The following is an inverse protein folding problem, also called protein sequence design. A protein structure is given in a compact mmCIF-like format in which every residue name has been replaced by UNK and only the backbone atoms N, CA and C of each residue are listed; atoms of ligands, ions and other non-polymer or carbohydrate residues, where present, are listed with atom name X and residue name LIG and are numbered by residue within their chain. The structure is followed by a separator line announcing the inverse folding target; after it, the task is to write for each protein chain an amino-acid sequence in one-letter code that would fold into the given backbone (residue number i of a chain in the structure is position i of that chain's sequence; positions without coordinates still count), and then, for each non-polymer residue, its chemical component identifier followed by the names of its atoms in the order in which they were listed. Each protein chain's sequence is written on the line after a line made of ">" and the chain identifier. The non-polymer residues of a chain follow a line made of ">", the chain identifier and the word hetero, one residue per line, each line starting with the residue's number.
data_IF_538198671143
#
_entry.id   IF_538198671143
#
_cell.length_a   1.000
_cell.length_b   1.000
_cell.length_c   1.000
_cell.angle_alpha   90.00
_cell.angle_beta   90.00
_cell.angle_gamma   90.00
#
_symmetry.space_group_name_H-M   'P 1'
#
loop_
_entity.id
_entity.type
_entity.pdbx_description
1 polymer ?
#
# COMPACT_ATOMS: atom_id res chain seq x y z
N UNK A 1 7.93 8.32 16.13
CA UNK A 1 7.81 8.32 15.03
C UNK A 1 8.15 9.58 14.15
N UNK A 2 8.27 10.90 15.24
CA UNK A 2 8.60 12.19 15.10
C UNK A 2 10.29 12.28 14.73
N UNK A 3 11.08 11.34 15.13
CA UNK A 3 12.68 11.12 15.45
C UNK A 3 13.35 10.92 14.08
N UNK A 4 11.82 9.43 13.84
CA UNK A 4 12.64 8.29 13.32
C UNK A 4 12.75 8.63 11.74
N UNK A 5 12.43 9.89 11.32
CA UNK A 5 12.35 10.24 9.75
C UNK A 5 13.64 11.60 9.52
N UNK A 6 13.75 11.71 8.23
CA UNK A 6 14.36 13.42 8.37
C UNK A 6 13.51 14.72 8.59
N UNK A 7 12.25 14.47 8.80
CA UNK A 7 10.92 15.44 8.93
C UNK A 7 9.80 14.98 9.54
N UNK A 8 8.88 15.64 10.03
CA UNK A 8 7.78 14.94 10.98
C UNK A 8 6.67 14.40 10.04
N UNK A 9 6.24 13.16 10.54
CA UNK A 9 5.14 12.76 9.52
C UNK A 9 3.98 13.41 9.33
N UNK A 10 3.67 13.23 8.17
CA UNK A 10 2.06 14.21 8.17
C UNK A 10 0.95 13.35 8.39
N UNK A 11 1.30 12.01 8.71
CA UNK A 11 -0.05 11.14 8.47
C UNK A 11 0.46 10.00 8.80
N UNK A 12 0.59 8.97 9.88
CA UNK A 12 0.70 7.58 9.93
C UNK A 12 -0.53 6.97 10.38
N UNK A 13 -0.54 5.36 9.97
CA UNK A 13 -1.38 3.96 10.44
C UNK A 13 -0.89 2.94 9.96
N UNK A 14 -1.67 1.77 10.91
CA UNK A 14 -1.20 0.55 10.94
C UNK A 14 -2.25 0.26 9.90
N UNK A 15 -1.55 -0.26 8.78
CA UNK A 15 -2.66 -1.42 7.53
C UNK A 15 -2.39 -2.75 8.14
N UNK A 16 -3.63 -3.36 8.66
CA UNK A 16 -3.84 -4.79 8.12
C UNK A 16 -4.47 -5.40 6.97
N UNK A 17 -3.54 -6.13 6.17
CA UNK A 17 -4.27 -7.03 5.49
C UNK A 17 -4.42 -8.60 5.54
N UNK A 18 -5.42 -9.43 5.92
CA UNK A 18 -6.03 -9.98 6.25
C UNK A 18 -5.60 -11.09 5.27
N UNK A 19 -4.96 -12.49 5.70
CA UNK A 19 -4.75 -13.65 4.80
C UNK A 19 -5.93 -13.90 3.71
N UNK A 20 -5.26 -13.96 2.51
CA UNK A 20 -5.78 -14.02 0.95
C UNK A 20 -6.32 -12.63 0.47
N UNK A 21 -6.24 -11.44 1.48
CA UNK A 21 -6.55 -10.32 0.90
C UNK A 21 -5.85 -9.65 -0.57
N UNK A 22 -6.41 -8.85 -0.81
CA UNK A 22 -5.52 -8.02 -1.76
C UNK A 22 -6.13 -6.51 -2.22
N UNK A 23 -5.36 -5.55 -2.90
CA UNK A 23 -5.55 -4.55 -3.11
C UNK A 23 -5.14 -4.33 -4.31
N UNK A 24 -6.31 -4.39 -5.44
CA UNK A 24 -6.30 -4.04 -6.96
C UNK A 24 -5.69 -3.51 -7.48
N UNK A 25 -5.29 -3.57 -8.16
CA UNK A 25 -4.45 -2.02 -8.91
C UNK A 25 -5.17 -0.79 -9.12
N UNK A 26 -4.48 0.28 -8.52
CA UNK A 26 -5.02 1.66 -8.73
C UNK A 26 -3.59 2.52 -8.62
N UNK A 27 -3.92 4.17 -8.93
CA UNK A 27 -2.90 5.03 -8.82
C UNK A 27 -3.50 5.92 -8.04
N UNK A 28 -2.43 6.12 -6.90
CA UNK A 28 -2.80 7.38 -5.81
C UNK A 28 -2.93 8.60 -6.42
N UNK A 29 -3.84 9.10 -6.75
CA UNK A 29 -4.26 10.59 -7.57
C UNK A 29 -4.34 11.16 -7.27
N UNK A 30 -5.12 11.72 -6.02
CA UNK A 30 -5.47 12.91 -5.11
C UNK A 30 -4.07 13.74 -4.65
N UNK A 31 -4.71 14.97 -4.73
CA UNK A 31 -3.41 16.26 -4.39
C UNK A 31 -2.86 16.15 -3.10
N UNK A 32 -2.67 15.16 -2.45
CA UNK A 32 -2.04 14.42 -1.17
C UNK A 32 -0.91 14.31 -1.46
N UNK A 33 -0.64 13.67 -3.10
CA UNK A 33 0.22 12.94 -3.37
C UNK A 33 1.64 13.70 -3.79
N UNK A 34 0.78 15.14 -4.46
CA UNK A 34 1.56 15.81 -4.81
C UNK A 34 2.37 16.54 -3.87
N UNK A 35 2.07 16.66 -2.90
CA UNK A 35 3.00 17.19 -1.41
C UNK A 35 4.09 16.03 -0.63
N UNK A 36 3.49 14.68 -0.53
CA UNK A 36 3.93 13.16 -0.33
C UNK A 36 4.45 12.53 -0.52
N UNK A 37 5.46 11.86 0.50
CA UNK A 37 5.84 10.59 -0.20
C UNK A 37 5.84 9.45 1.27
N UNK A 38 4.78 8.30 0.59
CA UNK A 38 4.71 7.25 1.26
C UNK A 38 5.52 6.65 1.53
N UNK A 39 6.03 5.75 2.79
CA UNK A 39 6.70 5.27 3.44
C UNK A 39 6.62 3.84 3.89
N UNK A 40 6.77 2.60 3.74
CA UNK A 40 6.15 1.01 4.52
C UNK A 40 7.02 0.95 5.09
N UNK A 41 6.83 0.45 6.54
CA UNK A 41 7.73 -0.24 7.73
C UNK A 41 7.21 -1.74 7.62
N UNK A 42 7.11 -2.71 7.39
CA UNK A 42 6.33 -4.17 7.77
C UNK A 42 7.03 -4.47 9.13
N UNK A 43 5.76 -4.45 9.89
CA UNK A 43 6.02 -5.19 11.34
C UNK A 43 5.73 -6.55 11.33
N UNK A 44 4.68 -7.03 10.53
CA UNK A 44 4.47 -8.57 10.50
C UNK A 44 4.13 -8.77 9.01
N UNK A 45 5.20 -9.76 8.26
CA UNK A 45 5.07 -9.70 6.77
C UNK A 45 5.30 -11.03 6.58
N UNK A 46 5.09 -12.08 5.22
CA UNK A 46 5.24 -13.22 5.03
C UNK A 46 6.05 -13.01 3.42
N UNK A 47 6.59 -14.13 3.24
CA UNK A 47 7.13 -14.46 1.65
C UNK A 47 5.61 -14.29 0.96
N UNK A 48 4.56 -14.35 1.24
CA UNK A 48 2.87 -14.81 0.32
C UNK A 48 2.29 -13.25 0.33
N UNK A 49 3.64 -12.18 1.22
CA UNK A 49 2.53 -10.87 0.97
C UNK A 49 3.87 -10.21 -0.60
N UNK A 50 3.24 -9.50 -0.82
CA UNK A 50 3.83 -9.09 -2.34
C UNK A 50 3.22 -7.39 -2.46
N UNK A 51 3.83 -6.82 -2.35
CA UNK A 51 3.76 -5.47 -3.63
C UNK A 51 3.77 -4.96 -4.50
N UNK A 52 2.94 -4.77 -5.70
CA UNK A 52 3.51 -4.74 -7.35
C UNK A 52 3.25 -3.33 -7.60
N UNK A 53 4.63 -2.84 -8.29
CA UNK A 53 3.98 -1.65 -9.18
C UNK A 53 4.49 -1.81 -10.58
N UNK A 54 3.72 -1.56 -11.37
CA UNK A 54 3.69 -1.86 -12.76
C UNK A 54 3.32 -3.53 -12.91
N UNK A 55 4.54 -4.24 -13.34
CA UNK A 55 4.23 -5.43 -13.50
C UNK A 55 5.75 -6.23 -12.58
N UNK A 56 5.78 -5.73 -11.41
CA UNK A 56 7.04 -6.45 -10.85
C UNK A 56 6.88 -6.18 -9.31
N UNK A 57 6.84 -7.69 -9.08
CA UNK A 57 6.08 -8.13 -7.60
C UNK A 57 7.12 -8.00 -6.59
N UNK A 58 7.59 -7.78 -5.28
CA UNK A 58 8.21 -7.90 -4.51
C UNK A 58 7.69 -8.19 -3.09
N UNK A 59 8.66 -8.61 -2.14
CA UNK A 59 8.31 -8.87 -0.41
C UNK A 59 8.55 -8.22 -0.33
N UNK A 60 8.47 -7.29 0.80
CA UNK A 60 9.35 -6.71 2.01
C UNK A 60 9.11 -6.85 3.27
N UNK A 61 10.39 -7.24 3.21
CA UNK A 61 10.96 -8.25 4.97
C UNK A 61 10.70 -7.36 6.32
N UNK A 62 10.20 -7.97 7.22
CA UNK A 62 9.91 -7.02 8.76
C UNK A 62 10.84 -6.54 9.18
N UNK A 63 11.14 -5.21 9.46
CA UNK A 63 11.86 -4.13 9.94
C UNK A 63 12.81 -3.08 8.56
N UNK A 64 12.18 -3.24 7.96
CA UNK A 64 13.12 -2.44 6.98
C UNK A 64 12.09 -1.52 6.25
N UNK A 65 12.15 -0.60 5.44
CA UNK A 65 11.75 0.82 4.85
C UNK A 65 12.11 0.77 3.59
N UNK A 66 10.52 1.27 3.04
CA UNK A 66 10.57 0.87 1.62
C UNK A 66 9.59 2.12 1.08
N UNK A 67 10.17 2.67 0.16
CA UNK A 67 9.82 3.42 -0.74
C UNK A 67 8.98 3.27 -1.95
N UNK A 68 8.04 3.33 -2.54
CA UNK A 68 7.80 3.33 -4.28
C UNK A 68 6.84 4.71 -4.98
N UNK A 69 6.95 4.38 -6.13
CA UNK A 69 5.88 5.06 -6.82
C UNK A 69 4.73 4.94 -7.13
N UNK A 70 3.89 5.78 -6.12
CA UNK A 70 2.68 5.32 -6.43
C UNK A 70 1.82 5.87 -6.95
N UNK A 71 2.29 7.12 -7.95
CA UNK A 71 1.93 7.58 -8.71
C UNK A 71 1.70 6.25 -10.53
N UNK A 72 2.49 5.12 -9.83
CA UNK A 72 2.31 4.24 -11.32
C UNK A 72 1.25 3.39 -10.56
N UNK A 73 0.76 2.35 -11.79
CA UNK A 73 -0.02 1.64 -11.23
C UNK A 73 0.46 0.28 -10.40
N UNK A 74 -0.12 0.14 -8.82
CA UNK A 74 0.07 -0.78 -8.18
C UNK A 74 -0.74 -1.18 -7.15
N UNK A 75 -0.73 -2.30 -6.88
CA UNK A 75 -1.61 -2.82 -5.95
C UNK A 75 -0.50 -3.98 -4.84
N UNK A 76 -1.45 -4.92 -4.37
CA UNK A 76 -0.67 -5.78 -3.13
C UNK A 76 -1.99 -7.18 -3.17
N UNK A 77 -1.17 -8.19 -3.04
CA UNK A 77 -1.78 -9.48 -2.63
C UNK A 77 -0.68 -10.17 -1.37
N UNK A 78 -1.56 -10.94 -0.64
CA UNK A 78 -1.62 -11.62 0.61
C UNK A 78 -2.01 -12.83 1.06
N UNK A 79 -0.86 -13.72 0.15
CA UNK A 79 -1.70 -15.40 0.06
C UNK A 79 -1.08 -16.13 1.49
N UNK A 80 -0.25 -15.31 2.37
CA UNK A 80 -0.16 -16.07 3.23
C UNK A 80 -0.51 -15.50 4.44
N UNK A 81 -0.29 -15.26 6.21
CA UNK A 81 -0.76 -14.77 6.84
C UNK A 81 -1.39 -13.40 7.29
N UNK A 82 -2.28 -13.09 8.02
CA UNK A 82 -2.07 -11.58 8.13
C UNK A 82 -0.78 -10.68 8.19
N UNK A 83 -0.80 -9.52 7.58
CA UNK A 83 0.72 -8.36 7.42
C UNK A 83 0.10 -7.64 8.06
N UNK A 84 0.97 -6.96 8.41
CA UNK A 84 0.76 -5.61 9.16
C UNK A 84 1.63 -4.78 8.90
N UNK A 85 1.26 -3.64 8.35
CA UNK A 85 2.27 -2.63 7.60
C UNK A 85 2.38 -1.35 8.89
N UNK A 86 3.47 -0.73 8.93
CA UNK A 86 3.22 0.73 8.98
C UNK A 86 3.44 1.55 8.25
N UNK A 87 2.62 2.48 7.65
CA UNK A 87 2.67 3.47 6.99
C UNK A 87 2.49 5.02 6.85
N UNK A 88 3.72 5.53 6.78
CA UNK A 88 3.78 6.47 6.81
C UNK A 88 4.11 7.81 5.96
N UNK A 89 2.98 8.80 5.84
CA UNK A 89 3.34 9.72 4.57
C UNK A 89 4.46 10.89 5.07
N UNK A 90 4.92 11.17 4.49
CA UNK A 90 6.25 12.45 4.92
C UNK A 90 6.15 13.39 3.65
N UNK A 91 6.38 14.73 4.13
CA UNK A 91 6.71 15.80 2.92
C UNK A 91 7.35 15.61 2.17
N UNK A 92 7.21 16.25 1.23
CA UNK A 92 8.14 15.72 -0.41
C UNK A 92 9.20 17.04 -0.13
N UNK A 93 10.33 17.36 0.69
CA UNK A 93 11.39 18.22 1.26
C UNK A 93 12.54 17.82 0.22
N UNK A 94 13.03 18.54 0.00
CA UNK A 94 14.53 18.18 -0.09
C UNK A 94 15.25 16.85 0.36
N UNK A 95 14.71 17.42 1.50
CA UNK A 95 15.41 16.39 2.65
C UNK A 95 15.29 14.93 2.80
N UNK A 96 13.63 15.22 2.54
CA UNK A 96 13.05 13.72 2.23
C UNK A 96 13.84 12.86 1.12
N UNK A 97 13.50 13.70 -0.09
CA UNK A 97 13.56 13.59 -1.70
C UNK A 97 14.97 12.73 -1.37
N UNK A 98 16.32 13.57 -0.58
CA UNK A 98 17.49 13.24 -0.78
C UNK A 98 17.69 11.86 -0.21
N UNK A 99 17.06 11.69 1.40
CA UNK A 99 16.92 10.29 1.76
C UNK A 99 16.25 9.32 1.23
N UNK A 100 15.60 9.28 0.28
CA UNK A 100 14.46 8.16 -0.41
C UNK A 100 15.65 8.04 -1.34
N UNK A 101 16.45 8.86 -2.33
CA UNK A 101 17.08 8.81 -3.50
C UNK A 101 18.50 7.94 -2.86
N UNK A 102 19.20 8.22 -1.26
CA UNK A 102 20.14 7.57 -1.32
C UNK A 102 19.79 6.13 -0.61
N UNK A 103 18.75 5.54 -0.86
CA UNK A 103 18.28 4.09 -0.61
C UNK A 103 19.00 3.07 -1.47
N UNK A 104 18.50 1.62 -1.45
CA UNK A 104 18.93 0.98 -2.36
C UNK A 104 17.83 0.25 -3.35
N UNK A 105 18.17 0.62 -4.80
CA UNK A 105 16.88 0.25 -5.74
C UNK A 105 17.07 -1.38 -5.77
N UNK A 106 16.19 -2.10 -5.19
CA UNK A 106 15.79 -3.04 -5.51
C UNK A 106 14.84 -3.37 -6.61
N UNK A 107 14.95 -4.22 -7.26
CA UNK A 107 13.78 -5.13 -8.47
C UNK A 107 12.99 -6.09 -7.82
N UNK A 108 11.54 -5.58 -8.09
CA UNK A 108 10.57 -6.89 -8.22
C UNK A 108 11.13 -7.88 -9.46
N UNK A 109 10.16 -9.12 -9.37
CA UNK A 109 9.96 -10.45 -10.64
C UNK A 109 8.62 -10.18 -11.13
N UNK A 110 8.86 -10.46 -12.51
CA UNK A 110 7.07 -10.32 -13.37
C UNK A 110 6.74 -11.76 -12.83
N UNK A 111 5.05 -11.39 -12.43
CA UNK A 111 3.93 -12.37 -12.57
C UNK A 111 2.61 -12.15 -12.82
N UNK A 112 2.38 -13.09 -14.06
CA UNK A 112 1.59 -12.88 -14.59
C UNK A 112 -0.59 -13.64 -13.79
N UNK A 113 -0.34 -14.58 -12.98
CA UNK A 113 -1.59 -14.96 -12.33
C UNK A 113 -1.11 -14.04 -10.99
N UNK A 114 -0.37 -13.74 -10.36
CA UNK A 114 -1.10 -12.51 -9.21
C UNK A 114 -0.97 -11.14 -9.91
N UNK A 115 -1.08 -10.57 -11.27
CA UNK A 115 -1.30 -9.33 -11.66
C UNK A 115 -2.93 -9.69 -12.60
N UNK A 116 -2.93 -11.11 -12.71
CA UNK A 116 -4.33 -11.47 -13.25
C UNK A 116 -5.62 -11.56 -11.83
N UNK A 117 -5.08 -11.80 -10.55
CA UNK A 117 -5.50 -11.52 -9.44
C UNK A 117 -5.76 -10.07 -8.92
N UNK A 118 -4.70 -9.13 -9.61
CA UNK A 118 -4.94 -7.98 -9.14
C UNK A 118 -6.04 -6.72 -9.80
N UNK A 119 -6.52 -7.40 -10.97
CA UNK A 119 -6.96 -6.90 -11.98
C UNK A 119 -8.47 -6.94 -12.52
N UNK A 120 -8.72 -8.17 -11.45
CA UNK A 120 -10.27 -8.87 -11.11
C UNK A 120 -11.12 -7.27 -10.93
N UNK A 121 -12.38 -7.43 -11.06
CA UNK A 121 -13.36 -6.32 -10.28
C UNK A 121 -13.60 -6.33 -9.35
N UNK A 122 -13.59 -6.22 -7.77
CA UNK A 122 -13.82 -6.39 -6.51
C UNK A 122 -14.95 -6.67 -6.23
N UNK A 123 -16.00 -6.26 -6.97
CA UNK A 123 -17.48 -6.40 -7.16
C UNK A 123 -17.93 -7.64 -7.40
N UNK A 124 -16.68 -8.24 -8.03
CA UNK A 124 -17.60 -9.66 -8.82
C UNK A 124 -17.62 -10.95 -7.45
N UNK A 125 -17.06 -10.23 -6.48
CA UNK A 125 -17.28 -11.11 -5.22
C UNK A 125 -18.46 -10.93 -4.42
N UNK A 126 -19.47 -9.83 -4.52
CA UNK A 126 -20.08 -9.79 -3.70
C UNK A 126 -21.50 -10.27 -4.46
N UNK A 127 -22.43 -10.87 -3.89
CA UNK A 127 -23.65 -11.27 -3.71
C UNK A 127 -25.07 -10.27 -3.81
N UNK A 128 -25.68 -10.28 -4.45
CA UNK A 128 -26.84 -8.92 -4.24
C UNK A 128 -27.10 -9.27 -3.03
N UNK A 129 -27.63 -10.52 -2.10
CA UNK A 129 -27.65 -9.98 -0.67
C UNK A 129 -26.50 -9.43 0.20
N UNK A 130 -25.24 -9.52 -0.18
CA UNK A 130 -24.18 -8.53 0.37
C UNK A 130 -24.68 -6.91 0.73
N UNK A 131 -24.93 -6.20 -0.40
CA UNK A 131 -25.38 -4.65 -0.22
C UNK A 131 -26.59 -4.78 0.64
N UNK A 132 -26.86 -4.32 1.64
CA UNK A 132 -28.13 -3.74 2.48
C UNK A 132 -28.74 -3.14 2.26
N UNK A 133 -29.88 -2.64 0.97
CA UNK A 133 -30.50 -2.03 0.75
C UNK A 133 -29.92 -0.75 -0.45
N UNK A 134 -30.56 0.13 -1.34
CA UNK A 134 -30.79 0.57 -2.00
C UNK A 134 -30.15 2.20 -1.63
N UNK A 135 -30.38 2.50 -0.21
CA UNK A 135 -29.84 3.94 0.07
C UNK A 135 -28.74 4.10 0.85
N UNK A 136 -27.47 5.25 0.59
CA UNK A 136 -27.11 5.09 1.07
C UNK A 136 -26.94 5.90 2.49
N UNK A 137 -26.33 4.92 3.87
CA UNK A 137 -26.47 4.87 4.59
C UNK A 137 -25.49 6.31 4.74
N UNK A 138 -25.84 7.22 6.31
CA UNK A 138 -24.76 8.03 6.55
C UNK A 138 -24.70 8.22 7.90
N UNK A 139 -23.48 8.21 8.70
CA UNK A 139 -23.20 7.69 9.70
C UNK A 139 -23.18 9.34 9.99
N UNK A 140 -24.25 10.04 11.26
CA UNK A 140 -24.31 11.79 11.42
C UNK A 140 -23.03 11.75 12.59
N UNK A 141 -22.35 12.54 12.55
CA UNK A 141 -21.06 13.22 13.92
C UNK A 141 -22.05 14.04 14.76
N UNK A 142 -22.09 13.22 15.72
CA UNK A 142 -22.75 14.02 17.20
C UNK A 142 -21.00 14.85 17.76
#
# INVERSE_FOLDING_TARGET
>A
LDEAFPEPAALAWVGLSPAGSRIHFHVDNTTHWDAHHRVHLPLRTSPGARLCVDAAFLHLPAGTLWAFNNSRPHGALNTGPDRLHLMVDLPATPAVEAWIAAGEDVAGAPDAAARQALCRNPLDALQPDDLKGDLLVRLLDQ
#
